data_IF_795819245114
#
_entry.id   IF_795819245114
#
_cell.length_a   1.000
_cell.length_b   1.000
_cell.length_c   1.000
_cell.angle_alpha   90.00
_cell.angle_beta   90.00
_cell.angle_gamma   90.00
#
_symmetry.space_group_name_H-M   'P 1'
#
loop_
_entity.id
_entity.type
_entity.pdbx_description
1 polymer ?
#
# COMPACT_ATOMS: atom_id res chain seq x y z
N UNK A 1 13.08 -11.52 -3.19
CA UNK A 1 13.26 -10.62 -2.01
C UNK A 1 13.51 -9.22 -2.60
N UNK A 2 13.11 -8.01 -2.13
CA UNK A 2 13.89 -6.77 -2.80
C UNK A 2 15.22 -6.70 -2.30
N UNK A 3 16.00 -6.21 -3.48
CA UNK A 3 17.87 -6.02 -2.81
C UNK A 3 17.74 -4.89 -2.09
N UNK A 4 17.36 -3.19 -2.34
CA UNK A 4 17.24 -2.76 -2.00
C UNK A 4 15.81 -2.02 -0.82
N UNK A 5 15.70 -3.41 -0.09
CA UNK A 5 14.89 -2.62 1.16
C UNK A 5 14.33 -1.19 1.45
N UNK A 6 13.35 -0.58 1.65
CA UNK A 6 12.67 0.51 2.45
C UNK A 6 13.72 0.66 4.04
N UNK A 7 13.98 1.62 4.58
CA UNK A 7 13.72 1.28 5.98
C UNK A 7 13.01 1.13 6.63
N UNK A 8 12.91 0.10 7.44
CA UNK A 8 11.69 -0.81 7.66
C UNK A 8 12.46 -1.74 9.50
N UNK A 9 11.66 -1.79 9.69
CA UNK A 9 12.06 -2.64 11.09
C UNK A 9 12.57 -3.94 10.72
N UNK A 10 13.79 -4.57 10.98
CA UNK A 10 14.19 -5.42 10.76
C UNK A 10 13.52 -6.95 10.39
N UNK A 11 12.53 -7.31 11.55
CA UNK A 11 11.48 -8.29 11.23
C UNK A 11 10.80 -8.22 10.08
N UNK A 12 10.70 -7.07 9.46
CA UNK A 12 10.26 -7.11 8.24
C UNK A 12 10.53 -7.50 6.96
N UNK A 13 9.79 -8.68 6.46
CA UNK A 13 10.62 -8.46 5.00
C UNK A 13 9.75 -7.73 3.62
N UNK A 14 10.93 -7.04 2.83
CA UNK A 14 10.57 -6.30 1.83
C UNK A 14 10.67 -7.34 0.33
N UNK A 15 9.24 -7.53 -0.14
CA UNK A 15 9.06 -8.48 -0.90
C UNK A 15 8.44 -7.40 -2.40
N UNK A 16 9.19 -7.87 -3.48
CA UNK A 16 8.35 -7.50 -4.99
C UNK A 16 7.45 -8.57 -5.49
N UNK A 17 6.63 -8.10 -5.88
CA UNK A 17 5.71 -9.20 -6.84
C UNK A 17 5.72 -8.36 -8.42
N UNK A 18 6.44 -9.16 -9.17
CA UNK A 18 6.49 -8.55 -10.83
C UNK A 18 5.27 -9.31 -11.26
N UNK A 19 4.77 -8.48 -12.75
CA UNK A 19 3.75 -9.68 -13.58
C UNK A 19 3.54 -8.97 -14.98
N UNK A 20 3.69 -9.32 -15.55
CA UNK A 20 3.85 -8.98 -16.86
C UNK A 20 1.96 -8.25 -17.43
N UNK A 21 1.06 -8.67 -16.24
CA UNK A 21 -0.44 -8.27 -16.72
C UNK A 21 -0.19 -6.26 -15.48
N UNK A 22 -1.38 -6.02 -16.09
CA UNK A 22 -1.47 -4.44 -15.71
C UNK A 22 -1.60 -4.99 -14.04
N UNK A 23 -1.78 -4.25 -12.83
CA UNK A 23 -2.16 -4.27 -11.69
C UNK A 23 -3.23 -3.22 -11.45
N UNK A 24 -3.49 -2.63 -12.11
CA UNK A 24 -4.77 -1.53 -11.84
C UNK A 24 -5.74 -2.19 -12.63
N UNK A 25 -7.26 -2.27 -12.01
CA UNK A 25 -8.06 -2.86 -12.98
C UNK A 25 -7.95 -2.00 -14.39
N UNK A 26 -8.89 -2.91 -15.53
CA UNK A 26 -9.28 -2.10 -16.70
C UNK A 26 -10.27 -1.50 -17.10
N UNK A 27 -11.14 -1.81 -16.12
CA UNK A 27 -13.08 -1.44 -15.56
C UNK A 27 -13.14 -0.28 -14.88
N UNK A 28 -12.11 0.05 -14.34
CA UNK A 28 -12.24 1.19 -13.19
C UNK A 28 -12.88 2.50 -13.96
N UNK A 29 -14.00 3.03 -13.22
CA UNK A 29 -14.29 4.47 -13.89
C UNK A 29 -13.82 5.09 -14.09
N UNK A 30 -13.53 6.56 -14.74
CA UNK A 30 -12.72 7.22 -15.29
C UNK A 30 -12.57 8.15 -14.66
N UNK A 31 -13.71 8.53 -13.23
CA UNK A 31 -14.03 9.21 -12.48
C UNK A 31 -13.12 8.73 -10.91
N UNK A 32 -12.41 7.53 -10.90
CA UNK A 32 -11.18 6.74 -10.49
C UNK A 32 -9.73 7.25 -10.71
N UNK A 33 -9.79 7.12 -12.02
CA UNK A 33 -8.23 7.40 -12.42
C UNK A 33 -7.62 8.38 -11.75
N UNK A 34 -8.07 9.63 -11.38
CA UNK A 34 -7.21 10.67 -11.05
C UNK A 34 -6.77 10.38 -9.63
N UNK A 35 -7.23 9.45 -8.74
CA UNK A 35 -7.12 9.14 -7.41
C UNK A 35 -6.08 8.02 -7.32
N UNK A 36 -6.39 6.99 -8.13
CA UNK A 36 -5.34 5.93 -8.41
C UNK A 36 -4.57 6.20 -8.76
N UNK A 37 -3.86 7.01 -10.16
CA UNK A 37 -3.17 7.35 -10.86
C UNK A 37 -1.76 8.38 -9.55
N UNK A 38 -2.94 8.92 -8.41
CA UNK A 38 -2.00 9.61 -7.67
C UNK A 38 -1.30 9.00 -6.08
N UNK A 39 -2.22 7.97 -5.62
CA UNK A 39 -2.42 7.56 -4.59
C UNK A 39 -1.85 5.98 -4.81
N UNK A 40 -1.96 5.32 -6.20
CA UNK A 40 -1.59 4.49 -6.17
C UNK A 40 -2.74 3.04 -5.59
N UNK A 41 -2.76 1.63 -5.54
CA UNK A 41 -3.50 0.84 -4.72
C UNK A 41 -2.64 0.40 -3.49
N UNK A 42 -3.36 0.03 -2.69
CA UNK A 42 -2.49 -0.71 -1.10
C UNK A 42 -3.73 -1.33 -0.67
N UNK A 43 -3.19 -2.54 0.82
CA UNK A 43 -3.54 -3.16 1.21
C UNK A 43 -3.31 -3.68 2.56
N UNK A 44 -4.20 -4.09 3.31
CA UNK A 44 -3.46 -5.35 4.12
C UNK A 44 -4.02 -6.73 4.56
N UNK A 45 -3.04 -7.46 5.19
CA UNK A 45 -3.61 -9.07 5.30
C UNK A 45 -3.16 -9.50 6.44
N UNK A 46 -3.82 -10.36 7.08
CA UNK A 46 -3.30 -11.11 8.39
C UNK A 46 -3.68 -10.25 9.49
N UNK A 47 -3.76 -9.09 9.61
CA UNK A 47 -3.85 -7.73 11.03
C UNK A 47 -4.97 -8.69 11.95
N UNK A 48 -4.67 -8.42 12.85
CA UNK A 48 -5.39 -8.76 14.22
C UNK A 48 -6.08 -7.46 14.26
N UNK A 49 -5.97 -6.35 14.34
CA UNK A 49 -6.39 -4.97 14.55
C UNK A 49 -6.51 -3.89 13.10
N UNK A 50 -6.93 -3.29 13.04
CA UNK A 50 -6.97 -2.28 11.74
C UNK A 50 -5.83 -1.53 12.21
N UNK A 51 -5.26 -0.83 11.05
CA UNK A 51 -4.23 -0.09 10.97
C UNK A 51 -4.25 0.98 11.65
N UNK A 52 -3.69 1.76 12.31
CA UNK A 52 -3.87 3.46 13.14
C UNK A 52 -4.23 4.22 12.05
N UNK A 53 -5.37 4.73 12.75
CA UNK A 53 -6.21 5.85 11.94
C UNK A 53 -5.14 6.70 12.01
N UNK A 54 -5.52 7.57 10.62
CA UNK A 54 -5.04 8.95 9.98
C UNK A 54 -5.39 9.95 10.65
N UNK A 55 -5.94 9.93 11.73
CA UNK A 55 -6.37 10.73 12.82
C UNK A 55 -5.28 10.82 13.98
N UNK A 56 -4.70 10.07 13.87
CA UNK A 56 -2.95 10.00 14.68
C UNK A 56 -1.84 11.18 13.79
N UNK A 57 -2.20 11.04 12.62
CA UNK A 57 -1.10 11.85 11.97
C UNK A 57 -0.05 12.88 12.49
N UNK A 58 -0.77 14.22 12.65
CA UNK A 58 -0.99 14.83 13.26
C UNK A 58 0.74 15.02 14.81
N UNK A 59 -0.05 13.90 15.90
CA UNK A 59 0.98 13.89 16.09
C UNK A 59 2.65 13.16 15.90
N UNK A 60 2.43 12.70 14.60
CA UNK A 60 3.99 11.88 13.95
C UNK A 60 4.33 13.03 12.93
N UNK A 61 3.97 13.78 12.45
CA UNK A 61 4.44 15.12 11.78
C UNK A 61 5.72 16.47 12.12
N UNK A 62 5.67 16.18 13.85
CA UNK A 62 6.64 16.85 14.20
C UNK A 62 8.10 16.55 13.64
N UNK A 63 8.19 15.27 13.96
CA UNK A 63 9.12 14.18 13.56
C UNK A 63 9.72 14.86 11.95
N UNK A 64 8.54 15.09 11.32
CA UNK A 64 9.18 15.27 9.67
C UNK A 64 8.82 16.84 9.51
N UNK A 65 8.87 17.66 10.26
CA UNK A 65 8.87 19.16 10.34
C UNK A 65 10.14 19.88 9.17
N UNK A 66 11.08 19.50 10.27
CA UNK A 66 12.41 19.78 9.79
C UNK A 66 12.94 19.65 7.91
N UNK A 67 12.44 18.66 7.46
CA UNK A 67 11.69 17.91 6.10
C UNK A 67 10.81 18.49 5.03
N UNK A 68 9.99 19.87 6.04
CA UNK A 68 8.85 20.56 5.03
C UNK A 68 7.62 19.84 5.24
N UNK A 69 7.50 18.46 5.98
CA UNK A 69 6.18 17.54 5.39
C UNK A 69 5.32 18.19 6.77
N UNK A 70 4.60 19.16 6.50
CA UNK A 70 3.42 19.57 7.64
C UNK A 70 2.41 19.46 7.28
N UNK A 71 0.75 19.77 8.13
CA UNK A 71 -0.30 19.29 7.57
C UNK A 71 -0.77 19.96 6.07
N UNK A 72 -0.40 21.28 6.24
CA UNK A 72 -0.48 21.99 4.86
C UNK A 72 -0.34 21.56 3.97
N UNK A 73 0.86 20.78 3.60
CA UNK A 73 1.74 20.48 2.65
C UNK A 73 1.55 19.03 1.90
N UNK A 74 0.61 18.34 2.82
CA UNK A 74 0.40 17.01 2.81
C UNK A 74 -0.66 17.17 1.56
N UNK A 75 0.13 16.50 0.72
CA UNK A 75 -1.05 15.47 -0.46
C UNK A 75 -1.96 14.62 0.14
N UNK A 76 -3.43 15.19 -0.34
CA UNK A 76 -4.39 14.18 0.19
C UNK A 76 -5.63 13.75 -0.71
N UNK A 77 -6.08 13.29 -1.45
CA UNK A 77 -6.74 13.19 -2.68
C UNK A 77 -7.99 13.30 -2.07
N UNK A 78 -9.32 14.18 -2.45
CA UNK A 78 -10.44 14.34 -1.95
C UNK A 78 -11.33 12.50 -1.55
N UNK A 79 -12.03 12.54 -0.66
CA UNK A 79 -12.66 11.24 -0.51
C UNK A 79 -13.69 11.34 -1.78
N UNK A 80 -13.70 10.16 -2.32
CA UNK A 80 -15.08 9.93 -3.18
C UNK A 80 -16.42 9.76 -2.20
N UNK A 81 -17.44 9.29 -3.00
CA UNK A 81 -18.87 8.59 -2.69
C UNK A 81 -18.40 7.03 -1.90
N UNK A 82 -19.47 6.71 -1.01
CA UNK A 82 -19.42 5.49 -0.32
C UNK A 82 -19.09 4.45 -1.72
N UNK A 83 -19.89 4.48 -2.81
CA UNK A 83 -19.64 3.45 -3.34
C UNK A 83 -18.00 3.50 -4.57
N UNK A 84 -17.75 4.91 -4.83
CA UNK A 84 -16.35 4.73 -5.08
C UNK A 84 -15.02 4.32 -4.25
N UNK A 85 -15.65 4.80 -2.82
CA UNK A 85 -14.64 4.14 -1.95
C UNK A 85 -14.55 2.44 -1.70
N UNK A 86 -15.04 1.60 -2.23
CA UNK A 86 -15.71 0.76 -2.05
C UNK A 86 -14.82 -0.13 -3.24
N UNK A 87 -15.06 0.54 -4.84
CA UNK A 87 -14.58 0.56 -5.93
C UNK A 87 -12.90 0.49 -6.01
N UNK A 88 -12.14 1.56 -5.06
CA UNK A 88 -11.22 1.37 -5.19
C UNK A 88 -10.08 0.48 -4.25
N UNK A 89 -11.07 0.22 -3.55
CA UNK A 89 -10.84 -0.78 -2.34
C UNK A 89 -10.57 -2.14 -3.23
N UNK A 90 -11.32 -3.09 -4.14
CA UNK A 90 -12.18 -3.82 -4.75
C UNK A 90 -10.76 -4.22 -5.73
N UNK A 91 -10.49 -2.67 -6.07
CA UNK A 91 -9.20 -2.72 -7.48
C UNK A 91 -7.72 -3.42 -7.13
N UNK A 92 -7.74 -3.52 -5.84
CA UNK A 92 -6.73 -4.29 -4.54
C UNK A 92 -7.06 -6.33 -4.81
N UNK A 93 -8.30 -6.70 -4.93
CA UNK A 93 -8.24 -8.10 -4.70
C UNK A 93 -7.59 -8.49 -5.04
N UNK A 94 -7.11 -8.94 -6.78
CA UNK A 94 -6.60 -10.09 -6.84
C UNK A 94 -5.15 -9.94 -6.79
N UNK A 95 -5.04 -8.76 -6.26
CA UNK A 95 -3.36 -8.55 -5.61
C UNK A 95 -3.24 -9.31 -4.21
N UNK A 96 -4.49 -8.65 -3.05
CA UNK A 96 -4.78 -9.18 -2.05
C UNK A 96 -4.56 -10.57 -2.15
N UNK A 97 -5.47 -10.96 -3.10
CA UNK A 97 -5.90 -13.13 -3.05
C UNK A 97 -4.40 -12.94 -3.38
N UNK A 98 -3.23 -12.59 -3.95
CA UNK A 98 -1.93 -13.25 -4.31
C UNK A 98 -1.54 -13.17 -3.05
N UNK A 99 -1.33 -12.32 -2.04
CA UNK A 99 -0.72 -11.97 -1.01
C UNK A 99 -0.78 -12.97 -0.17
N UNK A 100 -2.21 -13.29 0.02
CA UNK A 100 -2.64 -13.93 1.16
C UNK A 100 -2.25 -15.60 0.82
N UNK A 101 -2.06 -15.86 -0.76
CA UNK A 101 -1.95 -17.30 -1.15
C UNK A 101 -0.34 -17.54 -0.78
N UNK A 102 0.86 -16.57 -0.41
CA UNK A 102 2.22 -16.40 -0.38
C UNK A 102 2.43 -16.57 0.96
N UNK A 103 1.54 -15.37 1.45
CA UNK A 103 1.94 -15.07 3.15
C UNK A 103 0.94 -15.17 3.82
N UNK A 104 0.72 -16.98 4.88
CA UNK A 104 -0.74 -17.11 5.22
C UNK A 104 -0.68 -16.27 6.35
N UNK A 105 -2.07 -15.72 6.20
CA UNK A 105 -2.69 -14.93 7.42
C UNK A 105 -2.90 -15.55 8.79
N UNK A 106 -2.74 -16.37 9.05
CA UNK A 106 -2.50 -17.08 10.62
C UNK A 106 -1.05 -16.94 10.83
N UNK A 107 0.09 -17.15 9.87
CA UNK A 107 1.49 -16.81 10.64
C UNK A 107 2.49 -15.87 10.15
N UNK A 108 1.46 -14.66 9.44
CA UNK A 108 2.12 -13.37 8.41
C UNK A 108 0.80 -12.21 8.61
N UNK A 109 1.52 -10.70 9.03
CA UNK A 109 0.77 -10.03 9.03
C UNK A 109 1.72 -9.11 7.40
N UNK A 110 0.65 -8.74 6.66
CA UNK A 110 1.22 -7.97 5.46
C UNK A 110 1.01 -6.41 5.33
N UNK A 111 1.28 -5.63 4.71
CA UNK A 111 1.28 -4.65 4.15
C UNK A 111 1.58 -4.50 2.51
N UNK A 112 0.90 -4.03 1.96
CA UNK A 112 0.86 -4.00 0.27
C UNK A 112 0.38 -2.60 -0.24
N UNK A 113 1.39 -2.58 -1.74
CA UNK A 113 1.11 -0.95 -2.39
C UNK A 113 1.93 -1.13 -3.86
N UNK A 114 1.00 -0.87 -4.49
CA UNK A 114 1.65 -0.48 -5.78
C UNK A 114 1.40 1.37 -5.97
N UNK A 115 3.25 1.62 -6.63
CA UNK A 115 2.84 3.07 -6.44
C UNK A 115 2.20 3.53 -7.61
N UNK A 116 2.11 5.14 -6.92
CA UNK A 116 1.54 5.68 -8.38
C UNK A 116 2.58 5.68 -8.97
N UNK A 117 1.77 5.67 -10.84
CA UNK A 117 3.10 6.06 -12.16
C UNK A 117 3.92 6.81 -11.42
N UNK A 118 3.76 8.12 -10.97
CA UNK A 118 4.93 9.01 -10.94
C UNK A 118 5.88 8.47 -10.36
N UNK A 119 5.83 7.53 -9.15
CA UNK A 119 6.43 7.39 -8.04
C UNK A 119 7.55 5.70 -8.63
N UNK A 120 6.62 5.37 -10.01
CA UNK A 120 7.42 4.05 -10.09
C UNK A 120 8.72 4.60 -10.95
N UNK A 121 9.79 3.46 -10.79
CA UNK A 121 11.10 3.41 -11.36
C UNK A 121 11.24 2.80 -12.69
N UNK A 122 10.71 1.87 -12.53
CA UNK A 122 10.01 0.98 -14.37
C UNK A 122 9.08 1.20 -14.58
N UNK A 123 8.65 1.57 -15.07
CA UNK A 123 6.70 1.89 -15.73
C UNK A 123 6.11 1.10 -16.43
N UNK A 124 7.66 0.46 -17.50
CA UNK A 124 7.09 -0.78 -18.48
C UNK A 124 6.88 -2.13 -17.73
N UNK A 125 7.16 -1.84 -16.06
CA UNK A 125 6.59 -3.68 -15.31
C UNK A 125 5.99 -3.10 -14.41
N UNK A 126 4.90 -3.89 -14.33
CA UNK A 126 3.95 -3.63 -13.57
C UNK A 126 4.48 -4.71 -11.88
N UNK A 127 4.67 -3.66 -10.99
CA UNK A 127 5.02 -4.34 -9.81
C UNK A 127 4.14 -3.90 -8.14
N UNK A 128 4.53 -4.28 -7.43
CA UNK A 128 3.56 -4.32 -6.10
C UNK A 128 5.28 -4.37 -4.94
N UNK A 129 5.39 -3.64 -3.86
CA UNK A 129 5.67 -3.52 -2.61
C UNK A 129 4.76 -4.49 -1.92
N UNK A 130 5.45 -5.59 -1.10
CA UNK A 130 5.06 -6.19 0.25
C UNK A 130 5.83 -6.17 1.08
N UNK A 131 5.61 -5.91 2.01
CA UNK A 131 5.81 -6.08 3.43
C UNK A 131 5.66 -6.64 4.20
N UNK A 132 6.05 -7.93 4.69
CA UNK A 132 5.69 -8.87 5.46
C UNK A 132 6.38 -9.29 6.88
N UNK A 133 5.49 -9.41 7.60
CA UNK A 133 6.04 -9.78 9.19
C UNK A 133 5.47 -11.06 9.49
N UNK A 134 6.56 -12.09 9.94
CA UNK A 134 6.21 -13.46 10.55
C UNK A 134 5.52 -12.99 12.01
N UNK A 135 4.29 -13.69 12.58
CA UNK A 135 3.57 -13.29 13.88
C UNK A 135 4.42 -14.42 14.56
N UNK A 136 5.17 -15.00 14.67
CA UNK A 136 5.82 -15.76 15.27
C UNK A 136 6.35 -15.68 16.61
N UNK A 137 6.73 -16.19 17.47
CA UNK A 137 6.55 -15.39 18.83
C UNK A 137 8.24 -14.92 18.55
N UNK A 138 7.92 -13.34 19.27
CA UNK A 138 8.91 -12.44 20.00
C UNK A 138 9.96 -13.39 21.12
N UNK A 139 11.21 -13.73 20.59
CA UNK A 139 11.55 -14.77 21.13
C UNK A 139 11.90 -13.75 22.75
#
# INVERSE_FOLDING_TARGET
MNDWPYSVPPEIEHSLIWTRLPMTPTDLPPSLAPRIAQDGLWGFTGNDSPPPSPSLLPACLPALAEWGVTMDNLIRSPKGTPEEEERVKRAGDEISTFVKRRWNEDEWETAWFVNPPRLQSIPGLAHAHVFAKYKGKDN
#
